data_IF_117990617761
#
_entry.id   IF_117990617761
#
_cell.length_a   1.000
_cell.length_b   1.000
_cell.length_c   1.000
_cell.angle_alpha   90.00
_cell.angle_beta   90.00
_cell.angle_gamma   90.00
#
_symmetry.space_group_name_H-M   'P 1'
#
loop_
_entity.id
_entity.type
_entity.pdbx_description
1 polymer ?
#
# COMPACT_ATOMS: atom_id res chain seq x y z
N UNK A 1 -10.28 9.83 7.86
CA UNK A 1 -9.53 9.44 7.37
C UNK A 1 -9.10 8.31 7.94
N UNK A 2 -7.76 7.03 7.53
CA UNK A 2 -7.80 5.83 8.55
C UNK A 2 -6.13 5.28 8.19
N UNK A 3 -5.56 4.04 8.68
CA UNK A 3 -4.29 3.87 8.44
C UNK A 3 -4.74 2.30 8.55
N UNK A 4 -3.76 1.66 7.49
CA UNK A 4 -3.95 0.03 7.65
C UNK A 4 -2.93 -0.54 8.18
N UNK A 5 -3.19 -1.35 9.09
CA UNK A 5 -1.85 -2.00 9.82
C UNK A 5 -1.93 -3.10 10.43
N UNK A 6 -1.03 -3.95 9.96
CA UNK A 6 -1.07 -5.09 9.71
C UNK A 6 0.37 -6.09 10.33
N UNK A 7 0.32 -7.22 9.95
CA UNK A 7 1.85 -8.15 9.95
C UNK A 7 2.34 -7.94 8.51
N UNK A 8 3.70 -8.06 8.71
CA UNK A 8 4.43 -8.34 7.78
C UNK A 8 3.36 -9.45 6.36
N UNK A 9 3.82 -9.75 5.51
CA UNK A 9 2.79 -9.97 4.09
C UNK A 9 1.55 -10.25 3.97
N UNK A 10 1.21 -9.54 5.69
CA UNK A 10 -0.33 -9.65 5.56
C UNK A 10 -1.55 -9.13 4.05
N UNK A 11 -0.99 -8.75 3.37
CA UNK A 11 -1.87 -8.42 2.01
C UNK A 11 -2.40 -6.65 2.21
N UNK A 12 -1.59 -5.93 3.48
CA UNK A 12 -1.93 -4.38 3.19
C UNK A 12 -1.67 -3.96 1.85
N UNK A 13 -0.81 -3.79 0.91
CA UNK A 13 -0.54 -3.57 -0.32
C UNK A 13 -1.70 -3.65 -1.26
N UNK A 14 -2.14 -4.92 -0.90
CA UNK A 14 -2.91 -5.28 -1.96
C UNK A 14 -4.35 -4.78 -1.69
N UNK A 15 -4.47 -5.21 -0.30
CA UNK A 15 -6.01 -4.10 0.08
C UNK A 15 -6.29 -2.27 -0.36
N UNK A 16 -4.27 -1.98 0.12
CA UNK A 16 -4.44 -0.24 -0.44
C UNK A 16 -5.02 0.07 -2.40
N UNK A 17 -4.42 -1.67 -2.88
CA UNK A 17 -4.36 -1.21 -4.28
C UNK A 17 -6.02 -1.50 -4.83
N UNK A 18 -6.77 -2.11 -4.25
CA UNK A 18 -8.44 -2.50 -4.45
C UNK A 18 -8.56 -0.63 -3.95
N UNK A 19 -8.74 -1.00 -3.02
CA UNK A 19 -9.72 0.62 -1.96
C UNK A 19 -9.54 1.46 -3.10
N UNK A 20 -8.66 2.07 -3.35
CA UNK A 20 -7.88 2.93 -4.59
C UNK A 20 -8.78 2.66 -5.72
N UNK A 21 -8.66 1.39 -6.08
CA UNK A 21 -9.71 0.79 -7.50
C UNK A 21 -10.92 1.30 -7.22
N UNK A 22 -11.49 1.17 -5.89
CA UNK A 22 -12.97 1.04 -6.08
C UNK A 22 -13.39 2.64 -5.80
N UNK A 23 -12.31 3.33 -5.52
CA UNK A 23 -12.68 5.09 -5.48
C UNK A 23 -12.24 5.52 -6.62
N UNK A 24 -12.11 5.01 -7.91
CA UNK A 24 -11.92 5.68 -8.87
C UNK A 24 -10.20 6.41 -8.98
N UNK A 25 -9.22 5.75 -8.21
CA UNK A 25 -8.26 6.11 -8.39
C UNK A 25 -7.14 5.68 -9.27
N UNK A 26 -8.06 5.45 -10.31
CA UNK A 26 -6.89 3.81 -11.15
C UNK A 26 -5.53 4.20 -11.19
N UNK A 27 -4.64 5.60 -11.15
CA UNK A 27 -3.38 5.94 -11.60
C UNK A 27 -2.69 5.71 -10.03
N UNK A 28 -3.21 5.88 -8.95
CA UNK A 28 -2.57 5.80 -7.85
C UNK A 28 -2.70 4.17 -7.74
N UNK A 29 -3.65 3.37 -7.57
CA UNK A 29 -3.77 1.87 -7.30
C UNK A 29 -2.77 1.24 -8.66
N UNK A 30 -2.40 1.68 -10.00
CA UNK A 30 -1.09 1.30 -10.30
C UNK A 30 0.14 1.63 -9.94
N UNK A 31 0.17 2.68 -9.44
CA UNK A 31 1.32 3.03 -9.02
C UNK A 31 1.73 2.59 -7.42
N UNK A 32 0.65 1.75 -6.95
CA UNK A 32 0.60 0.82 -5.60
C UNK A 32 1.23 -0.70 -6.26
N UNK A 33 0.22 -0.91 -7.09
CA UNK A 33 1.04 -2.09 -8.02
C UNK A 33 2.36 -2.29 -8.12
N UNK A 34 2.95 -1.23 -9.05
CA UNK A 34 4.04 -1.17 -10.07
C UNK A 34 4.97 -0.88 -8.22
N UNK A 35 5.02 -0.29 -7.30
CA UNK A 35 6.07 -0.34 -6.00
C UNK A 35 6.16 -1.38 -5.75
N UNK A 36 5.01 -2.36 -5.28
CA UNK A 36 4.85 -3.48 -5.18
C UNK A 36 6.16 -4.79 -5.66
N UNK A 37 5.45 -4.53 -6.72
CA UNK A 37 6.71 -5.41 -7.69
C UNK A 37 7.69 -5.34 -7.69
N UNK A 38 8.17 -3.69 -7.74
CA UNK A 38 9.65 -3.05 -7.29
C UNK A 38 10.32 -3.55 -6.34
N UNK A 39 9.77 -3.49 -5.13
CA UNK A 39 10.41 -3.89 -3.92
C UNK A 39 10.61 -5.39 -3.83
N UNK A 40 9.58 -6.55 -4.75
CA UNK A 40 10.29 -7.64 -4.33
C UNK A 40 11.13 -7.78 -5.47
N UNK A 41 11.90 -6.99 -6.08
CA UNK A 41 12.77 -6.95 -6.67
C UNK A 41 13.75 -6.42 -6.12
N UNK A 42 13.81 -5.96 -5.06
CA UNK A 42 14.89 -5.09 -3.77
C UNK A 42 15.11 -6.75 -2.89
N UNK A 43 15.68 -7.37 -3.55
CA UNK A 43 16.05 -8.27 -1.81
C UNK A 43 16.48 -8.32 -0.60
N UNK A 44 17.67 -7.08 -0.84
CA UNK A 44 18.39 -7.34 0.64
C UNK A 44 17.96 -6.40 1.29
N UNK A 45 17.19 -5.26 0.94
CA UNK A 45 16.35 -4.37 1.89
C UNK A 45 15.15 -5.21 2.84
N UNK A 46 14.10 -6.06 2.07
CA UNK A 46 13.40 -6.52 2.32
C UNK A 46 13.34 -7.51 3.30
N UNK A 47 14.86 -8.04 3.15
CA UNK A 47 15.47 -9.07 4.52
C UNK A 47 15.74 -8.03 5.96
N UNK A 48 16.26 -6.95 5.87
CA UNK A 48 16.27 -6.11 7.01
C UNK A 48 14.83 -5.66 7.45
N UNK A 49 14.21 -5.44 6.49
CA UNK A 49 12.63 -4.68 6.84
C UNK A 49 12.05 -6.41 7.34
N UNK A 50 12.21 -7.36 6.91
CA UNK A 50 11.60 -8.28 7.59
C UNK A 50 11.93 -9.15 8.94
N UNK A 51 13.32 -8.95 9.14
CA UNK A 51 14.06 -9.38 10.37
C UNK A 51 13.74 -8.33 11.62
N UNK A 52 13.65 -7.50 11.17
CA UNK A 52 13.34 -6.12 11.96
C UNK A 52 12.14 -5.95 12.13
N UNK A 53 10.88 -6.29 11.26
CA UNK A 53 9.16 -6.47 11.63
C UNK A 53 8.68 -5.16 11.54
N UNK A 54 9.35 -4.44 10.98
CA UNK A 54 9.53 -2.97 9.91
C UNK A 54 8.78 -2.90 9.04
N UNK A 55 7.89 -2.41 8.64
CA UNK A 55 7.09 -1.93 7.20
C UNK A 55 7.83 -0.46 7.12
N UNK A 56 8.94 0.48 6.52
CA UNK A 56 9.54 1.51 6.78
C UNK A 56 8.50 3.02 5.55
N UNK A 57 7.94 2.07 4.32
CA UNK A 57 7.19 3.53 3.86
C UNK A 57 5.93 3.58 4.04
N UNK A 58 5.71 4.69 4.60
CA UNK A 58 3.95 5.47 5.00
C UNK A 58 3.80 6.02 3.65
N UNK A 59 3.20 5.90 2.82
CA UNK A 59 2.33 7.29 1.84
C UNK A 59 0.68 7.06 2.18
N UNK A 60 0.45 8.51 2.44
CA UNK A 60 -0.71 9.01 2.66
C UNK A 60 -1.15 9.10 0.82
N UNK A 61 -2.54 8.71 0.97
CA UNK A 61 -3.22 8.45 -0.56
C UNK A 61 -4.34 9.25 -0.08
N UNK A 62 -5.39 9.91 -1.13
CA UNK A 62 -6.44 10.55 -1.06
C UNK A 62 -7.57 9.87 -2.18
N UNK A 63 -8.72 9.57 -1.79
CA UNK A 63 -9.88 8.89 -2.68
C UNK A 63 -11.46 9.30 -2.22
N UNK A 64 -12.09 9.44 -2.97
CA UNK A 64 -13.44 9.38 -3.11
C UNK A 64 -14.14 8.31 -3.31
N UNK A 65 -15.33 8.04 -2.32
CA UNK A 65 -16.00 7.01 -2.38
C UNK A 65 -17.67 7.14 -1.76
N UNK A 66 -18.35 7.23 -2.45
CA UNK A 66 -19.83 7.22 -2.09
C UNK A 66 -20.16 8.96 -1.18
N UNK A 67 -19.69 9.41 -2.08
CA UNK A 67 -19.61 11.00 -1.40
C UNK A 67 -18.66 11.63 -0.21
N UNK A 68 -17.71 10.66 -0.24
CA UNK A 68 -17.29 10.46 1.11
C UNK A 68 -15.66 10.58 0.47
N UNK A 69 -14.79 11.76 1.12
CA UNK A 69 -13.21 11.74 1.19
C UNK A 69 -12.52 11.18 2.00
N UNK A 70 -11.93 9.59 1.70
CA UNK A 70 -10.65 8.89 2.48
C UNK A 70 -10.02 9.30 2.15
N UNK A 71 -8.50 9.32 3.56
CA UNK A 71 -7.28 9.60 3.91
C UNK A 71 -6.48 8.42 4.61
#
# INVERSE_FOLDING_TARGET
TFAIIAHPDAGKTTLTEKLLLFGGAIQLAGEVKAKKDRIQTRSDWMKIERERGISVVTSVMTFEYDDNVFN
#
